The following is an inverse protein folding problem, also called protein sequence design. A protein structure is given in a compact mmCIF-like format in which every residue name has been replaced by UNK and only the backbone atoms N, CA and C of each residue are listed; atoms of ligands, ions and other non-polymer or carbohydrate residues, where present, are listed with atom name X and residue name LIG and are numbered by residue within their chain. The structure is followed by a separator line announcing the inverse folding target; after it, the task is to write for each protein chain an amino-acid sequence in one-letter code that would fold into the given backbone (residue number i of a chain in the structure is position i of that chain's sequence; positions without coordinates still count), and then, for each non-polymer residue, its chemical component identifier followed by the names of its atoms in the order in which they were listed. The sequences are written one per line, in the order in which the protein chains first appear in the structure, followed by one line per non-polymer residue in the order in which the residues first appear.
data_IF_879287492793
#
_entry.id   IF_879287492793
#
_cell.length_a   1.000
_cell.length_b   1.000
_cell.length_c   1.000
_cell.angle_alpha   90.00
_cell.angle_beta   90.00
_cell.angle_gamma   90.00
#
_symmetry.space_group_name_H-M   'P 1'
#
loop_
_entity.id
_entity.type
_entity.pdbx_description
1 polymer ?
#
# COMPACT_ATOMS: atom_id res chain seq x y z
N UNK A 1 3.07 -9.88 35.16
CA UNK A 1 3.30 -8.75 34.39
C UNK A 1 3.87 -9.24 33.33
N UNK A 2 5.46 -9.84 33.31
CA UNK A 2 6.06 -10.13 32.23
C UNK A 2 5.48 -10.74 30.59
N UNK A 3 4.53 -11.71 31.17
CA UNK A 3 3.56 -12.82 30.31
C UNK A 3 2.68 -12.33 29.39
N UNK A 4 2.14 -10.73 30.37
CA UNK A 4 1.24 -9.70 29.53
C UNK A 4 1.52 -8.99 28.32
N UNK A 5 3.13 -8.63 28.95
CA UNK A 5 3.87 -7.47 27.85
C UNK A 5 4.62 -8.88 26.55
N UNK A 6 4.99 -9.72 26.74
CA UNK A 6 4.94 -10.19 26.23
C UNK A 6 3.97 -11.03 24.64
N UNK A 7 2.56 -11.30 25.25
CA UNK A 7 1.52 -10.95 24.56
C UNK A 7 1.14 -10.23 23.66
N UNK A 8 1.29 -9.09 24.33
CA UNK A 8 1.25 -7.86 23.80
C UNK A 8 1.69 -7.31 23.00
N UNK A 9 3.09 -7.79 22.57
CA UNK A 9 4.21 -7.28 22.04
C UNK A 9 4.00 -8.37 20.91
N UNK A 10 3.96 -10.22 20.21
CA UNK A 10 3.65 -10.24 19.67
C UNK A 10 2.52 -10.41 18.93
N UNK A 11 1.06 -10.11 19.75
CA UNK A 11 -0.01 -9.73 18.56
C UNK A 11 0.77 -8.08 17.72
N UNK A 12 0.86 -7.23 18.42
CA UNK A 12 1.61 -5.92 17.96
C UNK A 12 2.18 -6.20 16.56
N UNK A 13 3.66 -6.81 16.96
CA UNK A 13 4.17 -7.74 15.45
C UNK A 13 3.85 -8.42 14.47
N UNK A 14 2.71 -9.20 15.11
CA UNK A 14 1.66 -9.47 13.89
C UNK A 14 1.07 -8.90 12.93
N UNK A 15 0.22 -7.66 13.60
CA UNK A 15 -0.08 -6.72 13.24
C UNK A 15 0.42 -5.85 12.20
N UNK A 16 1.73 -5.65 12.68
CA UNK A 16 2.88 -4.51 12.10
C UNK A 16 2.96 -5.07 10.59
N UNK A 17 3.18 -6.70 11.01
CA UNK A 17 3.51 -7.95 9.79
C UNK A 17 2.56 -7.25 8.73
N UNK A 18 0.82 -7.79 9.04
CA UNK A 18 -0.22 -7.57 8.08
C UNK A 18 -0.22 -6.31 7.32
N UNK A 19 -0.15 -5.37 8.35
CA UNK A 19 -0.39 -3.63 7.97
C UNK A 19 1.05 -3.86 6.66
N UNK A 20 1.89 -3.96 6.79
CA UNK A 20 3.11 -3.68 6.22
C UNK A 20 2.74 -4.92 4.95
N UNK A 21 1.86 -6.03 4.86
CA UNK A 21 1.91 -6.96 3.09
C UNK A 21 0.83 -6.44 3.06
N UNK A 22 -0.30 -5.29 3.83
CA UNK A 22 -1.38 -4.94 2.66
C UNK A 22 -0.74 -3.45 2.18
N UNK A 23 0.21 -3.04 2.90
CA UNK A 23 0.58 -1.75 2.28
C UNK A 23 1.32 -2.38 1.13
N UNK A 24 2.53 -3.03 0.93
CA UNK A 24 3.33 -3.77 -0.05
C UNK A 24 2.06 -4.40 -1.20
N UNK A 25 0.91 -4.99 -0.82
CA UNK A 25 -0.68 -5.06 -2.38
C UNK A 25 -0.98 -3.80 -2.38
N UNK A 26 -1.09 -2.72 -1.91
CA UNK A 26 -1.39 -1.52 -2.11
C UNK A 26 -0.60 -0.84 -3.50
N UNK A 27 0.55 -1.21 -3.14
CA UNK A 27 1.70 -0.37 -3.63
C UNK A 27 1.72 -0.81 -4.82
N UNK A 28 1.83 -2.37 -5.39
CA UNK A 28 1.58 -3.28 -6.06
C UNK A 28 0.72 -3.27 -7.48
N UNK A 29 -0.95 -2.84 -6.68
CA UNK A 29 -1.97 -2.68 -7.61
C UNK A 29 -1.83 -0.73 -8.32
N UNK A 30 -0.76 -0.03 -7.46
CA UNK A 30 -0.85 1.43 -7.60
C UNK A 30 0.34 1.08 -9.14
N UNK A 31 1.13 0.37 -8.82
CA UNK A 31 2.08 0.31 -10.17
C UNK A 31 1.45 -0.16 -11.09
N UNK A 32 0.28 -1.52 -11.04
CA UNK A 32 -0.44 -1.99 -12.04
C UNK A 32 -1.38 -0.99 -12.99
N UNK A 33 -2.38 -0.12 -11.76
CA UNK A 33 -2.87 0.59 -12.49
C UNK A 33 -2.01 2.23 -13.44
N UNK A 34 -1.07 2.53 -12.78
CA UNK A 34 -0.01 3.38 -13.83
C UNK A 34 0.35 2.54 -15.31
N UNK A 35 0.92 1.51 -14.83
CA UNK A 35 0.98 0.57 -15.73
C UNK A 35 -0.41 0.38 -17.21
N UNK A 36 -1.21 0.62 -16.81
CA UNK A 36 -2.51 0.51 -16.88
C UNK A 36 -3.01 1.47 -18.22
N UNK A 37 -2.56 2.74 -17.42
CA UNK A 37 -3.38 4.41 -17.78
C UNK A 37 -2.51 4.84 -18.92
N UNK A 38 -1.08 3.90 -18.62
CA UNK A 38 -0.01 4.07 -20.06
C UNK A 38 -0.41 3.69 -21.36
N UNK A 39 -0.96 2.46 -21.10
CA UNK A 39 -1.00 1.43 -22.12
C UNK A 39 -2.48 2.23 -22.69
N UNK A 40 -3.99 3.07 -21.62
CA UNK A 40 -4.36 3.45 -22.28
C UNK A 40 -4.08 4.56 -23.20
N UNK A 41 -3.06 5.20 -22.60
CA UNK A 41 -2.37 6.79 -23.55
C UNK A 41 -2.18 6.82 -24.98
N UNK A 42 -0.94 5.18 -24.71
CA UNK A 42 -0.68 4.74 -26.37
C UNK A 42 -1.81 4.46 -27.12
N UNK A 43 -3.38 3.56 -26.62
CA UNK A 43 -4.10 3.30 -27.37
C UNK A 43 -5.21 4.47 -28.16
N UNK A 44 -5.23 5.29 -27.34
CA UNK A 44 -5.80 6.92 -27.70
C UNK A 44 -5.27 7.58 -28.49
N UNK A 45 -3.50 7.56 -28.44
CA UNK A 45 -2.44 8.21 -29.45
C UNK A 45 -2.95 7.32 -30.66
N UNK A 46 -2.55 6.05 -30.88
CA UNK A 46 -2.63 5.09 -32.10
C UNK A 46 -4.01 5.29 -32.76
N UNK A 47 -5.62 5.78 -31.78
CA UNK A 47 -6.46 5.82 -32.39
C UNK A 47 -6.75 7.22 -33.25
N UNK A 48 -5.76 8.07 -32.34
CA UNK A 48 -5.44 9.64 -33.24
C UNK A 48 -4.76 9.43 -34.23
N UNK A 49 -4.03 8.95 -34.34
CA UNK A 49 -3.27 8.94 -35.86
C UNK A 49 -3.84 7.99 -36.71
N UNK A 50 -4.47 7.20 -36.74
CA UNK A 50 -5.76 6.35 -37.34
C UNK A 50 -6.75 7.24 -38.25
N UNK A 51 -7.59 7.75 -36.93
CA UNK A 51 -8.10 8.91 -37.46
C UNK A 51 -7.66 10.13 -38.06
N UNK A 52 -6.18 10.28 -38.09
CA UNK A 52 -5.48 11.16 -38.91
C UNK A 52 -5.00 10.73 -40.34
N UNK A 53 -4.64 9.35 -40.12
CA UNK A 53 -4.22 9.23 -41.54
C UNK A 53 -5.65 8.77 -42.63
N UNK A 54 -6.87 8.73 -42.21
CA UNK A 54 -8.14 8.26 -42.56
C UNK A 54 -8.14 10.03 -43.28
N UNK A 55 -7.55 10.48 -44.39
CA UNK A 55 -7.46 11.57 -45.40
C UNK A 55 -9.15 10.92 -46.36
N UNK A 56 -9.85 12.02 -46.60
CA UNK A 56 -10.99 12.16 -47.43
C UNK A 56 -10.77 12.74 -49.00
N UNK A 57 -9.16 12.91 -49.15
CA UNK A 57 -9.10 13.42 -50.21
C UNK A 57 -8.45 12.19 -51.69
N UNK A 58 -9.28 12.79 -52.48
CA UNK A 58 -8.87 11.74 -53.81
C UNK A 58 -10.33 10.84 -53.83
N UNK A 59 -11.44 10.92 -52.89
CA UNK A 59 -12.57 9.33 -52.77
C UNK A 59 -13.58 9.98 -54.15
N UNK A 60 -13.40 9.16 -55.14
CA UNK A 60 -14.25 9.55 -56.11
C UNK A 60 -15.90 9.12 -56.31
N UNK A 61 -15.79 8.20 -55.62
CA UNK A 61 -17.05 7.24 -55.11
C UNK A 61 -17.97 7.61 -53.99
N UNK A 62 -19.02 7.35 -54.23
CA UNK A 62 -20.57 7.57 -53.12
C UNK A 62 -19.94 6.31 -52.03
N UNK A 63 -19.82 5.34 -52.47
CA UNK A 63 -19.41 4.27 -51.61
C UNK A 63 -18.23 4.06 -51.17
N UNK A 64 -16.96 4.50 -51.54
CA UNK A 64 -16.19 4.58 -50.81
C UNK A 64 -15.73 5.74 -49.56
N UNK A 65 -16.66 6.85 -49.80
CA UNK A 65 -16.86 7.89 -48.75
C UNK A 65 -17.90 7.32 -47.91
N UNK A 66 -18.70 7.01 -47.88
CA UNK A 66 -19.81 6.40 -46.97
C UNK A 66 -18.64 5.52 -45.84
N UNK A 67 -17.77 4.35 -46.46
CA UNK A 67 -17.15 3.55 -46.09
C UNK A 67 -15.99 4.38 -45.27
N UNK A 68 -15.60 5.30 -45.73
CA UNK A 68 -14.74 5.95 -44.77
C UNK A 68 -15.49 6.62 -43.65
N UNK A 69 -16.54 7.40 -43.72
CA UNK A 69 -17.58 7.61 -42.41
C UNK A 69 -17.58 6.67 -41.54
N UNK A 70 -18.19 5.26 -41.67
CA UNK A 70 -18.41 4.27 -41.11
C UNK A 70 -17.12 4.28 -40.53
N UNK A 71 -15.56 3.88 -41.30
CA UNK A 71 -14.87 3.75 -40.40
C UNK A 71 -14.69 4.84 -39.03
N UNK A 72 -14.69 6.32 -39.52
CA UNK A 72 -14.33 7.46 -38.71
C UNK A 72 -15.13 7.30 -37.31
N UNK A 73 -16.66 7.10 -37.79
CA UNK A 73 -17.17 6.99 -36.45
C UNK A 73 -17.17 5.65 -35.77
N UNK A 74 -16.31 4.51 -35.91
CA UNK A 74 -16.29 3.79 -34.61
C UNK A 74 -14.80 3.59 -34.11
N UNK A 75 -13.65 4.77 -34.68
CA UNK A 75 -12.72 5.21 -34.11
C UNK A 75 -13.10 6.20 -32.84
N UNK A 76 -13.98 7.33 -33.91
CA UNK A 76 -14.58 7.74 -32.66
C UNK A 76 -15.36 7.66 -31.50
N UNK A 77 -15.87 6.45 -31.51
CA UNK A 77 -16.77 5.77 -30.41
C UNK A 77 -15.59 4.68 -29.89
N UNK A 78 -14.45 4.16 -30.33
CA UNK A 78 -13.77 3.77 -29.25
C UNK A 78 -12.61 4.43 -28.77
N UNK A 79 -12.10 5.89 -29.09
CA UNK A 79 -11.50 6.61 -28.26
C UNK A 79 -12.64 7.66 -27.12
N UNK A 80 -13.48 7.81 -27.58
CA UNK A 80 -14.47 7.85 -26.34
C UNK A 80 -14.61 6.78 -24.94
N UNK A 81 -14.79 5.25 -25.78
CA UNK A 81 -14.83 4.62 -24.72
C UNK A 81 -13.06 4.27 -24.35
N UNK A 82 -11.90 4.46 -24.60
CA UNK A 82 -10.90 4.76 -24.11
C UNK A 82 -11.04 5.59 -22.96
N UNK A 83 -11.34 7.10 -22.90
CA UNK A 83 -11.41 8.14 -22.29
C UNK A 83 -12.57 7.58 -21.08
N UNK A 84 -13.66 7.18 -21.08
CA UNK A 84 -14.31 6.93 -19.83
C UNK A 84 -13.45 5.93 -19.43
N UNK A 85 -13.02 4.99 -19.84
CA UNK A 85 -11.82 4.13 -19.05
C UNK A 85 -10.57 4.50 -18.39
N UNK A 86 -10.48 5.44 -19.28
CA UNK A 86 -8.75 6.43 -18.25
C UNK A 86 -9.56 7.13 -17.09
N UNK A 87 -10.33 7.70 -17.21
CA UNK A 87 -10.78 8.14 -16.35
C UNK A 87 -11.69 7.70 -14.80
N UNK A 88 -12.34 6.51 -15.29
CA UNK A 88 -12.14 5.69 -14.48
C UNK A 88 -10.82 4.92 -13.47
N UNK A 89 -9.87 4.69 -14.34
CA UNK A 89 -8.57 4.02 -14.21
C UNK A 89 -7.61 5.30 -12.95
N UNK A 90 -7.74 6.87 -13.29
CA UNK A 90 -7.61 7.98 -12.71
C UNK A 90 -8.19 8.06 -11.16
N UNK A 91 -9.66 7.66 -11.17
CA UNK A 91 -10.49 7.82 -9.80
C UNK A 91 -9.73 6.46 -8.94
N UNK A 92 -9.57 5.32 -9.75
CA UNK A 92 -9.15 3.94 -8.83
C UNK A 92 -7.50 4.66 -8.20
N UNK A 93 -7.09 5.23 -8.94
CA UNK A 93 -5.61 5.82 -9.07
C UNK A 93 -5.69 6.50 -7.40
N UNK A 94 -6.42 7.58 -7.73
CA UNK A 94 -6.60 8.47 -6.40
C UNK A 94 -7.25 8.23 -5.27
N UNK A 95 -7.76 7.35 -5.80
CA UNK A 95 -8.22 6.03 -4.48
C UNK A 95 -6.84 5.70 -3.46
N UNK A 96 -6.69 4.58 -5.06
CA UNK A 96 -5.08 4.03 -3.74
C UNK A 96 -4.17 4.53 -3.28
N UNK A 97 -4.14 6.00 -3.86
CA UNK A 97 -3.32 6.86 -3.26
C UNK A 97 -3.30 7.23 -1.45
N UNK A 98 -4.82 7.35 -1.76
CA UNK A 98 -5.39 7.93 -0.27
C UNK A 98 -5.05 6.26 0.39
N UNK A 99 -5.40 5.18 0.17
CA UNK A 99 -5.48 3.86 1.09
C UNK A 99 -4.20 3.41 0.94
N UNK A 100 -3.34 4.07 0.23
CA UNK A 100 -1.47 4.01 0.54
C UNK A 100 -1.17 5.06 1.70
N UNK A 101 -1.80 6.26 1.94
CA UNK A 101 -1.46 7.00 2.65
C UNK A 101 -1.95 6.96 4.01
N UNK A 102 -3.18 6.16 4.21
CA UNK A 102 -3.92 5.24 5.60
C UNK A 102 -3.13 4.57 5.98
N UNK A 103 -2.94 3.55 5.16
CA UNK A 103 -2.17 1.94 5.52
C UNK A 103 -0.77 2.68 5.89
N UNK A 104 0.16 3.52 5.82
CA UNK A 104 1.38 4.17 6.01
C UNK A 104 0.70 4.56 7.63
N UNK A 105 -0.09 5.02 8.22
CA UNK A 105 -0.58 6.22 9.03
C UNK A 105 -0.54 4.84 10.30
N UNK A 106 -1.45 3.84 9.58
CA UNK A 106 -1.77 2.61 10.60
C UNK A 106 -0.51 2.41 10.84
N UNK A 107 0.58 1.33 9.97
CA UNK A 107 1.58 0.80 10.22
C UNK A 107 2.64 1.91 11.38
N UNK A 108 2.80 2.70 10.81
CA UNK A 108 3.67 3.96 12.07
C UNK A 108 2.90 4.20 13.00
N UNK A 109 1.45 4.34 13.24
CA UNK A 109 1.06 3.84 14.39
C UNK A 109 1.05 2.92 15.33
N UNK A 110 1.14 1.60 14.71
CA UNK A 110 1.56 0.59 14.94
C UNK A 110 2.69 -0.22 15.38
N UNK A 111 3.68 0.53 14.31
CA UNK A 111 5.65 0.21 15.12
C UNK A 111 5.07 1.23 16.19
N UNK A 112 4.92 2.33 16.48
CA UNK A 112 4.59 2.74 17.69
C UNK A 112 4.35 2.12 19.16
N UNK A 113 3.27 1.40 19.13
CA UNK A 113 2.83 0.55 19.84
C UNK A 113 4.26 -0.55 20.22
N UNK A 114 4.35 -1.67 19.26
CA UNK A 114 5.76 -2.12 19.03
C UNK A 114 6.74 -1.81 20.26
N UNK A 115 7.23 -0.60 19.44
CA UNK A 115 8.06 0.06 20.23
C UNK A 115 7.87 0.14 21.81
N UNK A 116 6.61 0.64 22.15
CA UNK A 116 6.47 0.83 23.41
C UNK A 116 6.45 -0.27 24.22
N UNK A 117 5.61 -1.52 23.39
CA UNK A 117 5.73 -2.72 24.37
C UNK A 117 7.19 -3.27 24.68
N UNK A 118 7.84 -3.22 23.62
CA UNK A 118 9.35 -3.66 23.88
C UNK A 118 10.03 -2.38 24.81
N UNK A 119 9.83 -1.81 24.92
CA UNK A 119 10.42 -0.74 26.17
C UNK A 119 9.76 -1.25 27.48
N UNK A 120 8.42 -1.07 27.65
CA UNK A 120 7.87 -1.95 28.72
C UNK A 120 8.46 -3.25 29.40
N UNK A 121 8.41 -4.02 28.34
CA UNK A 121 8.99 -5.47 28.71
C UNK A 121 10.57 -5.28 29.16
N UNK A 122 11.53 -4.64 28.44
CA UNK A 122 12.96 -4.57 29.38
C UNK A 122 12.82 -3.76 30.72
N UNK A 123 11.67 -2.53 30.88
CA UNK A 123 11.41 -1.69 32.16
C UNK A 123 11.49 -3.07 33.29
N UNK A 124 10.52 -3.84 32.80
CA UNK A 124 10.06 -5.14 33.73
C UNK A 124 11.14 -5.68 34.39
N UNK A 125 11.74 -6.50 32.48
CA UNK A 125 13.19 -7.30 32.81
C UNK A 125 13.91 -6.40 33.99
N UNK A 126 14.61 -5.45 33.42
CA UNK A 126 15.54 -4.86 34.49
C UNK A 126 15.51 -4.63 36.06
N UNK A 127 13.98 -3.96 36.57
CA UNK A 127 13.32 -3.86 37.42
C UNK A 127 13.39 -5.73 38.20
N UNK A 128 13.17 -6.28 37.67
CA UNK A 128 12.83 -7.71 38.04
C UNK A 128 14.54 -8.01 38.72
N UNK A 129 15.45 -8.22 37.90
CA UNK A 129 16.65 -8.46 37.97
C UNK A 129 17.40 -7.64 39.05
N UNK A 130 16.89 -6.53 39.39
CA UNK A 130 17.38 -5.68 40.72
C UNK A 130 16.93 -5.84 42.04
N UNK A 131 15.55 -6.25 41.75
CA UNK A 131 15.02 -6.93 42.80
C UNK A 131 15.40 -7.89 43.06
N UNK A 132 15.41 -8.72 42.20
CA UNK A 132 16.28 -10.77 43.07
C UNK A 132 17.68 -10.13 43.13
N UNK A 133 18.57 -9.81 43.02
CA UNK A 133 19.50 -8.95 43.27
C UNK A 133 19.95 -8.33 44.89
N UNK A 134 18.98 -7.66 45.07
CA UNK A 134 18.34 -7.12 46.60
C UNK A 134 18.15 -8.59 47.22
N UNK A 135 17.11 -9.02 46.80
CA UNK A 135 16.62 -9.92 47.46
C UNK A 135 17.84 -10.60 47.98
N UNK A 136 18.78 -11.27 47.54
CA UNK A 136 20.10 -12.24 47.44
C UNK A 136 20.78 -11.47 48.43
N UNK A 137 21.26 -10.43 48.05
CA UNK A 137 22.29 -9.43 49.18
C UNK A 137 21.29 -9.55 50.84
N UNK A 138 20.31 -9.40 50.58
CA UNK A 138 19.38 -9.16 52.03
C UNK A 138 19.48 -11.07 52.92
N UNK A 139 19.40 -11.99 51.69
CA UNK A 139 19.44 -13.53 52.21
C UNK A 139 20.84 -13.35 52.41
N UNK A 140 21.70 -12.95 52.57
CA UNK A 140 23.51 -12.92 52.39
C UNK A 140 23.74 -12.22 53.40
N UNK A 141 23.32 -10.72 53.77
CA UNK A 141 23.57 -10.03 55.04
C UNK A 141 22.62 -11.08 56.25
N UNK A 142 21.42 -11.24 55.91
CA UNK A 142 20.65 -12.58 56.88
C UNK A 142 21.58 -13.63 57.41
N UNK A 143 22.20 -14.24 56.20
CA UNK A 143 23.00 -15.45 56.48
C UNK A 143 24.46 -15.11 57.73
N UNK A 144 24.98 -13.79 57.09
CA UNK A 144 26.30 -13.40 58.24
C UNK A 144 25.71 -13.16 59.19
N UNK A 145 24.82 -12.67 59.34
CA UNK A 145 24.52 -12.26 60.73
C UNK A 145 23.70 -13.46 61.91
N UNK A 146 23.33 -14.57 61.03
CA UNK A 146 23.28 -15.44 61.90
C UNK A 146 24.44 -16.56 62.32
N UNK A 147 25.27 -16.02 61.44
CA UNK A 147 26.59 -16.91 61.80
C UNK A 147 27.54 -16.20 63.08
N UNK A 148 27.05 -14.93 63.30
CA UNK A 148 27.72 -14.24 64.84
C UNK A 148 27.14 -14.62 66.25
#
# INVERSE_FOLDING_TARGET
MHRKYSILLKHSEALKSQNHLKLIKLQKEYECLLKQNQLLCSQQMTVLELIKSLQICGLTDRAELFSVQRKLAVLRRQLLALAQQQQTIDEKIKQNIQMIIDAKMILNATKRKVDKYIYLQQDFLSKRALQLNQQDESEMEEIILWRK
#
